data_IF_397946582195
#
_entry.id   IF_397946582195
#
_cell.length_a   1.000
_cell.length_b   1.000
_cell.length_c   1.000
_cell.angle_alpha   90.00
_cell.angle_beta   90.00
_cell.angle_gamma   90.00
#
_symmetry.space_group_name_H-M   'P 1'
#
loop_
_entity.id
_entity.type
_entity.pdbx_description
1 polymer ?
#
# COMPACT_ATOMS: atom_id res chain seq x y z
N UNK A 1 -0.52 40.71 -4.93
CA UNK A 1 -0.56 40.38 -6.28
C UNK A 1 -0.39 38.68 -6.44
N UNK A 2 -1.25 37.99 -7.60
CA UNK A 2 -0.35 36.68 -8.06
C UNK A 2 0.72 36.90 -8.73
N UNK A 3 1.56 36.18 -8.58
CA UNK A 3 2.85 36.24 -9.56
C UNK A 3 2.71 35.33 -10.43
N UNK A 4 2.80 35.51 -11.61
CA UNK A 4 2.71 35.24 -12.93
C UNK A 4 3.97 33.38 -12.69
N UNK A 5 3.12 32.59 -13.76
CA UNK A 5 4.20 30.85 -13.40
C UNK A 5 5.07 31.44 -14.18
N UNK A 6 6.04 30.86 -13.90
CA UNK A 6 7.58 30.70 -14.01
C UNK A 6 8.10 29.21 -14.52
N UNK A 7 8.64 28.30 -15.34
CA UNK A 7 8.47 26.94 -15.62
C UNK A 7 9.88 26.71 -15.30
N UNK A 8 10.61 27.86 -15.74
CA UNK A 8 12.14 27.72 -15.11
C UNK A 8 12.42 27.92 -13.26
N UNK A 9 11.58 28.50 -13.02
CA UNK A 9 11.50 28.67 -11.09
C UNK A 9 10.72 27.62 -10.48
N UNK A 10 12.26 26.30 -9.84
CA UNK A 10 12.34 25.13 -9.48
C UNK A 10 10.77 25.51 -8.26
N UNK A 11 10.69 26.40 -7.15
CA UNK A 11 9.62 26.76 -6.53
C UNK A 11 8.15 26.76 -7.26
N UNK A 12 8.01 27.57 -8.54
CA UNK A 12 6.69 27.23 -8.82
C UNK A 12 6.32 26.08 -9.89
N UNK A 13 7.60 25.29 -10.27
CA UNK A 13 7.30 23.45 -10.46
C UNK A 13 7.19 22.86 -9.34
N UNK A 14 7.29 23.38 -8.33
CA UNK A 14 7.37 22.11 -7.23
C UNK A 14 5.86 22.52 -6.79
N UNK A 15 4.95 24.03 -6.79
CA UNK A 15 3.80 23.96 -6.45
C UNK A 15 2.70 23.34 -6.82
N UNK A 16 3.19 23.59 -8.36
CA UNK A 16 2.05 22.86 -8.87
C UNK A 16 2.23 21.13 -9.31
N UNK A 17 3.43 20.12 -8.63
CA UNK A 17 3.48 19.23 -8.59
C UNK A 17 2.70 18.61 -7.10
N UNK A 18 2.69 19.68 -6.15
CA UNK A 18 2.37 19.49 -4.67
C UNK A 18 0.46 19.38 -4.85
N UNK A 19 0.39 20.23 -5.27
CA UNK A 19 -1.31 20.29 -5.96
C UNK A 19 -1.82 19.63 -7.07
N UNK A 20 -1.12 18.97 -7.73
CA UNK A 20 -1.59 17.80 -8.98
C UNK A 20 -2.11 16.73 -7.97
N UNK A 21 -0.49 16.13 -7.02
CA UNK A 21 -0.68 15.30 -6.28
C UNK A 21 -1.30 15.37 -5.31
N UNK A 22 -2.19 16.43 -4.40
CA UNK A 22 -3.10 16.47 -3.65
C UNK A 22 -4.28 16.41 -4.22
N UNK A 23 -4.58 16.83 -5.66
CA UNK A 23 -5.55 16.49 -6.20
C UNK A 23 -5.95 15.20 -6.38
N UNK A 24 -5.22 14.46 -6.91
CA UNK A 24 -5.29 12.93 -6.94
C UNK A 24 -5.06 12.28 -6.22
N UNK A 25 -4.87 12.50 -4.48
CA UNK A 25 -4.95 11.86 -3.65
C UNK A 25 -6.20 12.26 -3.16
N UNK A 26 -6.29 13.73 -2.78
CA UNK A 26 -7.76 14.23 -2.31
C UNK A 26 -9.14 14.02 -2.58
N UNK A 27 -8.95 14.20 -4.33
CA UNK A 27 -10.49 13.84 -4.92
C UNK A 27 -10.33 12.52 -5.35
N UNK A 28 -9.32 11.90 -6.43
CA UNK A 28 -9.59 10.68 -7.13
C UNK A 28 -9.65 9.74 -5.91
N UNK A 29 -8.66 9.47 -5.09
CA UNK A 29 -8.26 8.31 -4.13
C UNK A 29 -9.75 8.17 -3.57
N UNK A 30 -9.92 9.22 -2.32
CA UNK A 30 -11.51 9.18 -1.54
C UNK A 30 -12.68 9.45 -2.28
N UNK A 31 -12.94 10.19 -3.05
CA UNK A 31 -13.63 9.55 -4.08
C UNK A 31 -14.18 8.10 -4.24
N UNK A 32 -13.60 7.88 -5.57
CA UNK A 32 -13.53 6.72 -6.26
C UNK A 32 -13.79 5.64 -5.15
N UNK A 33 -12.65 5.24 -4.50
CA UNK A 33 -12.71 4.07 -3.33
C UNK A 33 -14.00 4.66 -2.25
N UNK A 34 -14.09 5.49 -2.00
CA UNK A 34 -15.13 5.80 -0.88
C UNK A 34 -16.40 4.82 -1.87
N UNK A 35 -16.57 5.88 -2.77
CA UNK A 35 -17.76 5.57 -3.78
C UNK A 35 -17.81 3.80 -4.08
N UNK A 36 -17.10 3.31 -4.70
CA UNK A 36 -16.56 1.82 -4.87
C UNK A 36 -17.07 0.87 -3.08
N UNK A 37 -16.50 1.05 -2.49
CA UNK A 37 -16.28 0.61 -1.08
C UNK A 37 -18.23 0.94 -0.52
N UNK A 38 -18.74 1.69 -0.61
CA UNK A 38 -19.99 2.09 0.04
C UNK A 38 -20.28 1.39 -1.04
N UNK A 39 -20.47 1.15 -2.58
CA UNK A 39 -21.38 0.13 -3.30
C UNK A 39 -21.27 -1.37 -2.67
N UNK A 40 -19.93 -1.53 -2.36
CA UNK A 40 -19.71 -2.91 -2.24
C UNK A 40 -20.68 -3.39 -0.56
N UNK A 41 -19.90 -2.24 -0.15
CA UNK A 41 -20.85 -2.73 1.59
C UNK A 41 -22.54 -2.79 1.63
N UNK A 42 -22.97 -1.66 0.64
CA UNK A 42 -24.47 -1.78 0.32
C UNK A 42 -25.19 -3.05 -0.34
N UNK A 43 -24.27 -3.88 -1.45
CA UNK A 43 -24.57 -5.27 -2.01
C UNK A 43 -24.85 -6.41 -0.74
N UNK A 44 -23.39 -5.83 0.29
CA UNK A 44 -23.49 -7.12 0.77
C UNK A 44 -24.75 -7.02 2.39
N UNK A 45 -24.62 -5.99 2.28
CA UNK A 45 -26.28 -5.45 3.19
C UNK A 45 -27.02 -5.73 2.28
N UNK A 46 -27.46 -5.57 0.89
CA UNK A 46 -28.78 -6.38 0.44
C UNK A 46 -29.16 -7.36 -0.19
N UNK A 47 -27.72 -8.64 -0.38
CA UNK A 47 -27.81 -9.57 -0.63
C UNK A 47 -26.18 -11.21 -0.01
N UNK A 48 -26.24 -10.12 0.76
CA UNK A 48 -25.19 -11.27 2.26
C UNK A 48 -23.71 -11.23 1.07
N UNK A 49 -22.64 -11.46 1.49
CA UNK A 49 -21.48 -11.67 1.52
C UNK A 49 -21.13 -12.00 0.20
N UNK A 50 -21.22 -13.52 0.20
CA UNK A 50 -20.96 -14.87 -0.86
C UNK A 50 -21.62 -14.26 -2.29
N UNK A 51 -23.23 -13.26 -2.32
CA UNK A 51 -23.80 -12.92 -3.15
C UNK A 51 -23.30 -11.20 -4.12
N UNK A 52 -22.36 -10.87 -3.38
CA UNK A 52 -21.81 -9.39 -3.49
C UNK A 52 -20.27 -9.26 -4.47
N UNK A 53 -20.10 -10.45 -5.00
CA UNK A 53 -18.67 -10.16 -5.63
C UNK A 53 -17.49 -9.76 -5.14
N UNK A 54 -16.63 -9.36 -6.03
CA UNK A 54 -15.46 -8.66 -5.23
C UNK A 54 -15.34 -7.71 -5.04
N UNK A 55 -14.58 -7.07 -4.00
CA UNK A 55 -15.39 -5.71 -3.43
C UNK A 55 -13.59 -4.67 -4.54
N UNK A 56 -14.16 -4.26 -5.50
CA UNK A 56 -13.35 -3.76 -6.54
C UNK A 56 -12.91 -2.10 -6.02
N UNK A 57 -12.81 -1.64 -4.43
CA UNK A 57 -12.64 -0.40 -3.76
C UNK A 57 -11.07 -1.06 -3.38
N UNK A 58 -10.74 -2.37 -3.01
CA UNK A 58 -9.43 -2.91 -2.76
C UNK A 58 -8.43 -3.16 -3.96
N UNK A 59 -9.69 -3.75 -5.24
CA UNK A 59 -8.15 -3.90 -6.33
C UNK A 59 -7.92 -2.28 -6.62
N UNK A 60 -8.84 -1.42 -6.42
CA UNK A 60 -8.14 0.27 -7.04
C UNK A 60 -7.34 0.58 -6.39
N UNK A 61 -7.33 0.53 -4.91
CA UNK A 61 -6.08 1.01 -4.11
C UNK A 61 -5.02 -0.23 -3.98
N UNK A 62 -4.97 -1.40 -4.05
CA UNK A 62 -3.51 -2.25 -3.63
C UNK A 62 -3.88 -2.66 -5.27
N UNK A 63 -4.26 -2.99 -6.10
CA UNK A 63 -4.47 -3.56 -7.49
C UNK A 63 -4.72 -5.19 -7.37
N UNK A 64 -4.75 -5.69 -5.99
CA UNK A 64 -4.67 -6.95 -5.67
C UNK A 64 -6.24 -7.29 -4.93
N UNK A 65 -6.68 -8.43 -4.88
CA UNK A 65 -7.63 -8.75 -3.78
C UNK A 65 -6.97 -10.15 -2.76
N UNK A 66 -6.16 -10.23 -2.85
CA UNK A 66 -5.31 -11.20 -2.27
C UNK A 66 -5.05 -10.61 -0.65
N UNK A 67 -5.81 -10.54 0.47
CA UNK A 67 -5.46 -10.23 1.40
C UNK A 67 -4.37 -9.62 2.05
N UNK A 68 -3.61 -10.99 1.74
CA UNK A 68 -1.94 -11.08 2.05
C UNK A 68 -1.04 -9.96 1.50
N UNK A 69 -1.51 -10.16 0.24
CA UNK A 69 -0.45 -8.96 -0.40
C UNK A 69 -1.36 -7.20 0.19
N UNK A 70 -2.15 -7.60 0.29
CA UNK A 70 -2.65 -6.47 1.09
C UNK A 70 -2.14 -5.79 2.43
N UNK A 71 -1.87 -6.69 3.32
CA UNK A 71 -1.05 -6.30 4.17
C UNK A 71 0.18 -5.93 4.22
N UNK A 72 0.92 -6.68 3.38
CA UNK A 72 2.29 -6.41 3.01
C UNK A 72 2.60 -4.90 2.79
N UNK A 73 1.61 -4.81 1.64
CA UNK A 73 1.00 -3.01 1.11
C UNK A 73 0.65 -2.01 1.99
N UNK A 74 -0.26 -2.76 3.38
CA UNK A 74 -0.83 -1.28 4.33
C UNK A 74 0.57 -1.45 5.68
N UNK A 75 1.60 -2.41 5.48
CA UNK A 75 2.69 -2.08 6.55
C UNK A 75 3.61 -0.69 5.44
N UNK A 76 3.51 -1.11 4.42
CA UNK A 76 4.19 -0.07 3.69
C UNK A 76 5.30 -0.22 2.38
N UNK A 77 4.86 -1.94 2.07
CA UNK A 77 5.56 -2.37 1.15
C UNK A 77 5.11 -2.04 -0.11
N UNK A 78 6.13 -1.99 -1.26
CA UNK A 78 5.48 -1.73 -2.59
C UNK A 78 5.15 -2.75 -3.30
N UNK A 79 4.14 -2.72 -3.94
CA UNK A 79 3.82 -3.99 -4.33
C UNK A 79 4.27 -5.16 -5.51
N UNK A 80 5.63 -4.61 -5.75
CA UNK A 80 6.35 -5.63 -6.05
C UNK A 80 7.27 -6.31 -5.17
N UNK A 81 7.65 -5.61 -4.32
CA UNK A 81 8.17 -6.24 -2.74
C UNK A 81 7.49 -6.95 -1.88
N UNK A 82 5.98 -6.98 -1.94
CA UNK A 82 4.84 -7.48 -1.36
C UNK A 82 4.84 -8.96 -2.16
N UNK A 83 4.86 -8.80 -3.58
CA UNK A 83 4.86 -10.05 -4.44
C UNK A 83 6.02 -11.17 -3.82
N UNK A 84 6.76 -10.23 -4.04
CA UNK A 84 8.28 -10.94 -4.00
C UNK A 84 8.60 -11.85 -2.21
N UNK A 85 7.89 -10.97 -1.67
CA UNK A 85 8.28 -11.86 0.04
C UNK A 85 7.05 -12.85 -0.12
N UNK A 86 5.57 -12.51 -1.01
CA UNK A 86 4.57 -13.45 -0.85
C UNK A 86 4.98 -15.16 -1.72
N UNK A 87 6.11 -15.08 -2.78
CA UNK A 87 6.27 -15.85 -3.74
C UNK A 87 7.01 -16.72 -3.54
N UNK A 88 8.36 -16.21 -2.65
CA UNK A 88 9.56 -16.74 -2.56
C UNK A 88 10.14 -16.43 -0.89
N UNK A 89 9.17 -15.96 -0.12
CA UNK A 89 9.94 -16.12 0.76
C UNK A 89 8.89 -15.80 2.14
N UNK A 90 7.48 -16.68 1.74
CA UNK A 90 6.75 -16.69 2.26
C UNK A 90 6.67 -17.56 3.63
N UNK A 91 7.96 -18.40 3.61
CA UNK A 91 8.64 -19.03 4.82
C UNK A 91 8.88 -18.23 5.88
N UNK A 92 9.32 -17.44 5.85
CA UNK A 92 9.71 -15.88 7.48
C UNK A 92 8.34 -14.47 7.25
N UNK A 93 7.26 -15.28 6.78
CA UNK A 93 5.61 -14.41 7.09
C UNK A 93 4.80 -15.00 7.82
N UNK A 94 4.18 -14.63 8.96
CA UNK A 94 3.02 -16.09 9.65
C UNK A 94 2.14 -14.55 9.33
N UNK A 95 0.84 -15.47 9.39
CA UNK A 95 -0.18 -14.78 9.31
C UNK A 95 -1.23 -15.38 9.61
N UNK A 96 -1.92 -14.68 10.62
CA UNK A 96 -3.09 -15.16 11.39
C UNK A 96 -4.22 -16.16 10.61
N UNK A 97 -5.04 -17.10 11.08
CA UNK A 97 -6.69 -17.41 10.27
C UNK A 97 -7.15 -16.34 9.12
N UNK A 98 -7.32 -15.10 9.80
CA UNK A 98 -7.78 -13.92 8.85
C UNK A 98 -6.79 -13.26 7.71
N UNK A 99 -5.98 -13.62 7.84
CA UNK A 99 -4.72 -13.50 7.00
C UNK A 99 -4.13 -11.98 6.85
N UNK A 100 -4.38 -11.24 8.29
CA UNK A 100 -3.56 -10.87 9.51
C UNK A 100 -2.20 -11.01 9.04
N UNK A 101 -1.14 -10.15 8.92
CA UNK A 101 0.62 -10.22 8.92
C UNK A 101 0.53 -10.20 10.47
N UNK A 102 1.19 -11.08 11.60
CA UNK A 102 1.34 -11.04 12.77
C UNK A 102 2.63 -11.09 13.21
N UNK A 103 3.43 -11.76 12.18
CA UNK A 103 5.02 -11.39 12.45
C UNK A 103 5.84 -11.85 10.62
N UNK A 104 7.11 -11.24 10.48
CA UNK A 104 7.87 -11.39 9.38
C UNK A 104 9.74 -11.46 10.09
N UNK A 105 10.20 -12.31 9.96
CA UNK A 105 11.39 -12.92 9.99
C UNK A 105 12.02 -12.18 9.07
N UNK A 106 12.59 -10.74 8.86
CA UNK A 106 12.95 -9.69 8.28
C UNK A 106 14.75 -10.51 7.58
N UNK A 107 15.20 -10.69 9.12
CA UNK A 107 16.66 -10.93 9.32
C UNK A 107 16.63 -12.33 8.20
N UNK A 108 15.67 -13.56 8.53
CA UNK A 108 16.39 -14.25 7.70
C UNK A 108 15.81 -14.03 6.17
N UNK A 109 15.15 -13.35 5.92
CA UNK A 109 14.87 -12.89 4.65
C UNK A 109 16.09 -11.90 3.78
N UNK A 110 16.32 -10.94 4.79
CA UNK A 110 18.20 -10.13 4.46
C UNK A 110 19.13 -11.06 4.38
N UNK A 111 19.20 -12.01 4.90
CA UNK A 111 19.99 -13.20 4.85
C UNK A 111 20.02 -13.84 3.54
N UNK A 112 18.97 -14.03 2.88
CA UNK A 112 18.90 -14.68 1.32
C UNK A 112 19.61 -14.11 0.14
N UNK A 113 20.34 -14.34 -0.69
CA UNK A 113 21.17 -14.34 -1.67
C UNK A 113 20.32 -14.06 -3.17
N UNK A 114 18.89 -14.62 -2.94
CA UNK A 114 18.25 -14.48 -4.27
C UNK A 114 17.11 -12.77 -4.05
N UNK A 115 17.02 -12.15 -2.55
CA UNK A 115 16.38 -11.11 -2.38
C UNK A 115 16.79 -10.21 -3.42
N UNK A 116 15.94 -9.42 -3.97
CA UNK A 116 15.91 -8.46 -4.73
C UNK A 116 16.66 -6.94 -3.71
N UNK A 117 17.86 -6.07 -4.79
CA UNK A 117 17.92 -4.97 -3.60
C UNK A 117 16.54 -3.75 -3.78
N UNK A 118 15.90 -4.19 -4.54
CA UNK A 118 14.59 -3.18 -3.97
C UNK A 118 13.76 -3.43 -2.51
N UNK A 119 13.26 -4.48 -2.71
CA UNK A 119 13.00 -5.83 -1.46
C UNK A 119 13.81 -5.48 -0.27
N UNK A 120 15.27 -5.15 -0.24
CA UNK A 120 16.31 -5.34 0.80
C UNK A 120 16.49 -4.20 1.11
N UNK A 121 16.19 -3.02 -0.15
CA UNK A 121 16.18 -1.56 0.28
C UNK A 121 14.75 -1.05 1.12
N UNK A 122 13.47 -1.58 0.85
CA UNK A 122 12.40 -1.23 1.21
C UNK A 122 12.55 -2.08 3.03
N UNK A 123 12.58 -3.42 3.08
CA UNK A 123 12.95 -3.99 4.28
C UNK A 123 13.41 -2.82 5.39
N UNK A 124 14.49 -2.32 5.00
CA UNK A 124 15.48 -2.01 5.68
C UNK A 124 15.10 -0.65 5.89
N UNK A 125 14.17 0.24 5.39
CA UNK A 125 13.85 1.36 5.92
C UNK A 125 12.42 1.14 6.41
N UNK A 126 11.64 0.12 6.17
CA UNK A 126 10.40 -0.13 6.99
C UNK A 126 10.68 -0.75 8.50
N UNK A 127 11.77 -1.43 8.60
CA UNK A 127 12.21 -2.51 10.04
C UNK A 127 13.24 -0.70 10.71
N UNK A 128 13.45 -0.32 10.24
CA UNK A 128 14.34 1.16 11.13
C UNK A 128 13.10 2.26 11.67
N UNK A 129 12.11 1.90 10.79
CA UNK A 129 10.55 2.98 11.32
C UNK A 129 10.35 2.25 12.51
N UNK A 130 9.90 1.34 12.30
CA UNK A 130 9.60 0.24 13.34
C UNK A 130 9.81 0.46 14.77
N UNK A 131 11.27 -0.29 14.57
CA UNK A 131 12.01 0.07 15.96
C UNK A 131 11.89 1.65 16.62
N UNK A 132 12.06 2.76 15.53
CA UNK A 132 11.83 4.22 16.24
C UNK A 132 10.39 4.39 16.71
N UNK A 133 9.34 3.45 16.30
CA UNK A 133 8.21 3.93 16.88
C UNK A 133 8.34 3.30 18.83
N UNK A 134 9.00 2.19 18.62
CA UNK A 134 8.75 0.88 19.83
C UNK A 134 9.97 1.64 20.81
N UNK A 135 10.90 2.60 20.50
CA UNK A 135 12.14 3.30 21.34
C UNK A 135 11.37 4.95 22.29
N UNK A 136 9.79 4.62 21.92
CA UNK A 136 9.34 6.09 22.75
C UNK A 136 7.93 5.86 23.31
#
# INVERSE_FOLDING_TARGET
MREPFDRKSPKHVNLIIEWTLRDIEGRLRFRIIGYLQNFFDVSVMALGREASGINVATLVEYGTADPRLIQLQEVGFGRTVATELLTDHLGALEFSRSDELEDFDFEAVLASTTLSEEARGEIENIMVKVDVKVAR
#
